data_IF_552390461972
#
_entry.id   IF_552390461972
#
_cell.length_a   1.000
_cell.length_b   1.000
_cell.length_c   1.000
_cell.angle_alpha   90.00
_cell.angle_beta   90.00
_cell.angle_gamma   90.00
#
_symmetry.space_group_name_H-M   'P 1'
#
loop_
_entity.id
_entity.type
_entity.pdbx_description
1 polymer ?
#
# COMPACT_ATOMS: atom_id res chain seq x y z
N UNK A 1 -2.32 10.21 7.76
CA UNK A 1 -3.61 11.05 7.78
C UNK A 1 -4.60 10.64 8.37
N UNK A 2 -5.93 11.66 8.60
CA UNK A 2 -6.63 10.93 9.47
C UNK A 2 -7.77 11.19 8.13
N UNK A 3 -8.46 10.04 8.30
CA UNK A 3 -9.55 9.50 7.34
C UNK A 3 -10.63 10.96 7.77
N UNK A 4 -10.94 11.67 6.27
CA UNK A 4 -12.01 11.86 6.47
C UNK A 4 -13.11 11.65 6.74
N UNK A 5 -14.05 11.20 7.90
CA UNK A 5 -14.84 10.65 8.04
C UNK A 5 -16.55 10.98 7.34
N UNK A 6 -16.67 12.47 7.24
CA UNK A 6 -17.75 12.92 6.32
C UNK A 6 -17.38 12.33 4.89
N UNK A 7 -16.44 12.23 4.21
CA UNK A 7 -16.05 11.73 3.25
C UNK A 7 -16.42 10.92 2.85
N UNK A 8 -15.71 9.96 3.97
CA UNK A 8 -16.65 8.33 3.93
C UNK A 8 -17.86 7.93 3.93
N UNK A 9 -18.17 8.89 4.64
CA UNK A 9 -19.99 8.61 5.13
C UNK A 9 -20.46 9.40 3.81
N UNK A 10 -20.43 10.48 3.31
CA UNK A 10 -20.95 10.81 1.73
C UNK A 10 -20.90 9.30 0.72
N UNK A 11 -19.60 8.85 0.60
CA UNK A 11 -19.07 7.81 -0.40
C UNK A 11 -20.50 6.39 -0.35
N UNK A 12 -20.35 6.16 1.60
CA UNK A 12 -21.43 5.11 1.81
C UNK A 12 -22.74 5.56 1.53
N UNK A 13 -23.25 6.17 1.47
CA UNK A 13 -24.55 6.84 1.56
C UNK A 13 -25.01 7.04 -0.60
N UNK A 14 -23.80 7.17 -1.21
CA UNK A 14 -23.88 7.53 -2.32
C UNK A 14 -24.09 5.67 -3.34
N UNK A 15 -22.97 5.28 -2.47
CA UNK A 15 -23.00 3.63 -2.59
C UNK A 15 -24.32 3.04 -2.53
N UNK A 16 -24.72 3.35 -1.55
CA UNK A 16 -26.36 2.74 -1.00
C UNK A 16 -27.32 3.26 -1.61
N UNK A 17 -27.15 4.30 -2.27
CA UNK A 17 -28.75 5.07 -3.08
C UNK A 17 -28.40 4.41 -4.28
N UNK A 18 -27.27 4.00 -5.37
CA UNK A 18 -26.59 3.33 -6.27
C UNK A 18 -27.83 1.84 -6.24
N UNK A 19 -27.36 1.40 -5.15
CA UNK A 19 -27.11 -0.01 -4.96
C UNK A 19 -29.41 -0.29 -4.20
N UNK A 20 -29.81 1.10 -4.58
CA UNK A 20 -31.23 1.07 -4.60
C UNK A 20 -32.14 0.50 -2.84
N UNK A 21 -30.79 0.81 -1.81
CA UNK A 21 -31.23 0.50 -0.61
C UNK A 21 -31.62 1.43 0.14
N UNK A 22 -32.29 1.41 1.01
CA UNK A 22 -32.44 2.70 2.53
C UNK A 22 -31.87 2.24 3.50
N UNK A 23 -31.80 3.32 4.02
CA UNK A 23 -30.99 2.89 5.50
C UNK A 23 -30.94 1.85 6.79
N UNK A 24 -32.32 1.90 6.64
CA UNK A 24 -32.86 -0.11 7.21
C UNK A 24 -32.89 -0.87 6.95
N UNK A 25 -32.99 -1.13 5.39
CA UNK A 25 -32.51 -1.99 4.71
C UNK A 25 -30.86 -2.55 4.84
N UNK A 26 -30.20 -1.07 4.53
CA UNK A 26 -28.58 -1.50 5.07
C UNK A 26 -28.18 -1.85 6.37
N UNK A 27 -29.01 -1.30 7.27
CA UNK A 27 -28.38 -1.39 8.92
C UNK A 27 -29.06 -2.88 9.01
N UNK A 28 -30.27 -3.51 8.59
CA UNK A 28 -30.56 -4.88 8.59
C UNK A 28 -29.65 -5.91 8.42
N UNK A 29 -29.18 -5.31 7.02
CA UNK A 29 -27.64 -6.63 6.10
C UNK A 29 -27.00 -6.65 6.94
N UNK A 30 -26.25 -5.48 7.87
CA UNK A 30 -25.14 -5.09 8.21
C UNK A 30 -25.08 -6.00 9.50
N UNK A 31 -26.53 -6.33 10.31
CA UNK A 31 -26.67 -6.51 11.84
C UNK A 31 -26.82 -5.14 12.81
N UNK A 32 -27.03 -4.14 12.05
CA UNK A 32 -26.35 -2.56 12.96
C UNK A 32 -27.71 -2.33 12.71
N UNK A 33 -27.72 -0.87 14.09
CA UNK A 33 -29.05 -0.19 14.60
C UNK A 33 -29.14 1.04 13.16
N UNK A 34 -30.35 1.55 12.48
CA UNK A 34 -30.67 2.20 11.62
C UNK A 34 -29.72 3.45 12.31
N UNK A 35 -29.62 4.04 13.60
CA UNK A 35 -28.85 4.88 14.44
C UNK A 35 -27.18 4.85 13.93
N UNK A 36 -27.13 3.58 14.01
CA UNK A 36 -25.53 3.56 13.56
C UNK A 36 -25.34 3.99 12.22
N UNK A 37 -26.00 3.55 10.93
CA UNK A 37 -26.01 3.66 9.82
C UNK A 37 -25.80 5.07 9.34
N UNK A 38 -26.74 5.98 9.94
CA UNK A 38 -26.92 7.19 10.34
C UNK A 38 -25.91 8.04 10.31
N UNK A 39 -25.19 7.35 11.70
CA UNK A 39 -23.87 7.94 11.89
C UNK A 39 -22.96 7.96 11.21
N UNK A 40 -22.42 6.94 10.01
CA UNK A 40 -21.78 6.27 9.31
C UNK A 40 -21.86 7.41 7.83
N UNK A 41 -23.09 7.55 7.79
CA UNK A 41 -23.34 8.26 6.53
C UNK A 41 -23.23 9.97 7.19
N UNK A 42 -23.46 10.33 8.22
CA UNK A 42 -23.50 11.70 8.63
C UNK A 42 -21.71 11.77 8.87
N UNK A 43 -20.77 10.71 8.89
CA UNK A 43 -19.82 11.29 9.53
C UNK A 43 -19.11 11.27 11.18
N UNK A 44 -19.93 11.39 11.88
CA UNK A 44 -20.50 11.02 13.54
C UNK A 44 -19.21 10.34 14.16
N UNK A 45 -19.08 9.07 13.61
CA UNK A 45 -18.75 7.83 14.23
C UNK A 45 -17.45 7.64 12.62
N UNK A 46 -16.68 7.15 13.19
CA UNK A 46 -15.37 6.32 12.42
C UNK A 46 -15.81 4.89 12.11
N UNK A 47 -15.35 4.51 10.56
CA UNK A 47 -15.99 3.15 10.16
C UNK A 47 -14.83 2.26 10.44
N UNK A 48 -14.59 1.33 10.74
CA UNK A 48 -13.43 0.70 11.07
C UNK A 48 -12.70 -0.34 9.16
N UNK A 49 -11.99 -0.51 9.32
CA UNK A 49 -11.53 -1.07 7.79
C UNK A 49 -12.36 -2.63 7.41
N UNK A 50 -12.76 -3.15 8.88
CA UNK A 50 -13.29 -4.39 8.53
C UNK A 50 -14.92 -4.15 8.19
N UNK A 51 -15.34 -3.17 8.61
CA UNK A 51 -16.59 -2.71 8.50
C UNK A 51 -16.79 -1.82 7.11
N UNK A 52 -15.98 -1.14 6.57
CA UNK A 52 -15.58 -0.65 5.02
C UNK A 52 -15.48 -1.62 4.33
N UNK A 53 -14.92 -3.05 4.45
CA UNK A 53 -14.38 -4.14 3.69
C UNK A 53 -15.84 -4.93 3.68
N UNK A 54 -16.84 -5.05 4.73
CA UNK A 54 -18.30 -5.80 4.90
C UNK A 54 -19.23 -4.50 3.60
N UNK A 55 -19.24 -3.18 3.82
CA UNK A 55 -19.80 -2.74 3.48
C UNK A 55 -19.66 -2.40 1.51
N UNK A 56 -18.19 -2.59 1.45
CA UNK A 56 -18.06 -2.61 0.06
C UNK A 56 -18.49 -3.41 -0.64
N UNK A 57 -18.67 -4.63 -0.13
CA UNK A 57 -18.92 -6.05 -0.43
C UNK A 57 -20.84 -6.00 -0.60
N UNK A 58 -20.97 -5.18 0.46
CA UNK A 58 -22.74 -5.48 0.37
C UNK A 58 -23.16 -4.30 -0.67
N UNK A 59 -22.35 -3.14 -1.18
CA UNK A 59 -23.13 -2.22 -2.13
C UNK A 59 -22.48 -2.39 -3.21
N UNK A 60 -21.94 -3.56 -3.64
CA UNK A 60 -20.84 -3.18 -5.22
C UNK A 60 -20.11 -2.65 -5.13
N UNK A 61 -19.44 -2.06 -4.42
CA UNK A 61 -17.93 -1.43 -4.53
C UNK A 61 -17.07 -1.83 -4.10
N UNK A 62 -15.91 -0.50 -4.30
CA UNK A 62 -14.49 -0.98 -3.72
C UNK A 62 -14.24 -0.61 -1.91
N UNK A 63 -13.47 -0.83 -1.33
CA UNK A 63 -13.12 -0.21 -0.13
C UNK A 63 -12.33 0.90 -0.59
N UNK A 64 -11.44 0.99 -1.58
CA UNK A 64 -10.53 1.85 -1.56
C UNK A 64 -11.67 3.30 -2.63
N UNK A 65 -13.06 2.78 -2.86
CA UNK A 65 -13.87 3.99 -3.28
C UNK A 65 -13.90 4.28 -1.82
N UNK A 66 -14.70 3.95 -1.04
CA UNK A 66 -15.33 4.26 0.14
C UNK A 66 -14.23 5.00 1.05
N UNK A 67 -13.22 4.53 1.22
CA UNK A 67 -12.19 5.35 2.18
C UNK A 67 -11.66 6.65 1.02
N UNK A 68 -11.57 6.69 0.01
CA UNK A 68 -11.46 7.83 -0.79
C UNK A 68 -9.96 7.56 -1.21
N UNK A 69 -9.54 6.64 -1.18
CA UNK A 69 -8.37 6.18 -1.54
C UNK A 69 -8.46 6.11 -3.30
N UNK A 70 -8.71 7.52 -4.11
CA UNK A 70 -8.12 7.48 -5.53
C UNK A 70 -6.78 7.01 -5.76
N UNK A 71 -6.62 5.56 -6.54
CA UNK A 71 -5.69 5.56 -7.11
C UNK A 71 -5.67 6.37 -8.08
N UNK A 72 -4.48 7.54 -8.07
CA UNK A 72 -3.86 8.12 -9.42
C UNK A 72 -3.29 6.85 -10.09
N UNK A 73 -3.97 5.62 -11.00
CA UNK A 73 -3.64 4.87 -11.36
C UNK A 73 -2.66 5.58 -12.92
N UNK A 74 -1.66 6.19 -12.73
CA UNK A 74 -0.62 6.48 -13.56
C UNK A 74 -0.42 5.20 -14.32
N UNK A 75 -0.98 4.77 -14.73
CA UNK A 75 -0.27 3.48 -15.76
C UNK A 75 1.21 3.48 -15.67
N UNK A 76 1.70 2.66 -15.87
CA UNK A 76 3.11 2.01 -15.68
C UNK A 76 2.97 2.14 -17.72
N UNK A 77 3.26 3.23 -18.27
CA UNK A 77 3.05 3.10 -19.74
C UNK A 77 4.30 2.93 -20.58
N UNK A 78 5.70 2.65 -19.83
CA UNK A 78 6.79 3.20 -20.48
C UNK A 78 8.02 2.66 -19.07
N UNK A 79 9.08 2.27 -19.43
CA UNK A 79 10.09 2.11 -18.84
C UNK A 79 10.92 2.85 -18.09
N UNK A 80 10.64 4.23 -18.61
CA UNK A 80 10.94 5.47 -17.57
C UNK A 80 10.26 5.76 -16.58
N UNK A 81 8.38 5.62 -16.50
CA UNK A 81 7.24 5.00 -15.43
C UNK A 81 8.08 4.35 -14.45
N UNK A 82 8.50 3.12 -14.88
CA UNK A 82 9.29 2.26 -13.47
C UNK A 82 10.53 2.42 -12.80
N UNK A 83 11.12 3.35 -14.06
CA UNK A 83 12.42 3.69 -13.50
C UNK A 83 12.15 4.84 -12.26
N UNK A 84 11.29 5.86 -12.65
CA UNK A 84 10.93 6.78 -11.01
C UNK A 84 10.34 6.48 -10.27
N UNK A 85 9.29 5.25 -10.20
CA UNK A 85 8.81 4.72 -9.48
C UNK A 85 9.98 4.22 -8.60
N UNK A 86 10.57 3.44 -8.81
CA UNK A 86 12.10 2.83 -8.16
C UNK A 86 12.92 4.21 -7.50
N UNK A 87 12.76 5.52 -8.30
CA UNK A 87 13.63 6.13 -7.83
C UNK A 87 13.12 6.95 -6.24
N UNK A 88 11.36 7.16 -7.12
CA UNK A 88 10.72 7.64 -5.47
C UNK A 88 10.59 6.49 -4.73
N UNK A 89 10.87 5.20 -4.66
CA UNK A 89 10.55 4.45 -3.60
C UNK A 89 12.05 4.45 -2.74
N UNK A 90 13.46 4.99 -3.18
CA UNK A 90 14.58 5.34 -2.83
C UNK A 90 14.36 6.31 -1.66
N UNK A 91 13.67 7.06 -2.09
CA UNK A 91 13.23 8.54 -1.36
C UNK A 91 12.33 9.12 -0.22
N UNK A 92 11.63 7.60 0.13
CA UNK A 92 11.20 7.30 1.08
C UNK A 92 12.32 6.81 2.68
N UNK A 93 11.80 7.76 3.28
CA UNK A 93 12.43 7.47 4.83
C UNK A 93 11.57 6.07 5.73
N UNK A 94 11.04 5.54 5.61
CA UNK A 94 10.05 4.31 6.49
C UNK A 94 10.42 3.01 5.63
N UNK A 95 11.10 3.26 4.30
CA UNK A 95 11.29 2.03 3.30
C UNK A 95 12.96 1.89 3.41
N UNK A 96 13.86 0.94 3.37
CA UNK A 96 14.80 0.80 3.09
C UNK A 96 15.23 -0.41 2.03
N UNK A 97 15.68 -0.69 1.51
CA UNK A 97 16.15 -1.95 0.64
C UNK A 97 17.43 -1.80 0.15
N UNK A 98 18.01 -2.97 0.09
CA UNK A 98 19.10 -3.22 -0.89
C UNK A 98 19.23 -3.84 -2.23
N UNK A 99 19.50 -3.41 -2.92
CA UNK A 99 19.95 -4.05 -4.80
C UNK A 99 21.51 -4.78 -4.82
N UNK A 100 20.76 -5.73 -5.06
CA UNK A 100 21.85 -6.84 -5.38
C UNK A 100 21.90 -7.57 -6.74
N UNK A 101 23.17 -7.11 -7.07
CA UNK A 101 23.41 -7.29 -9.03
C UNK A 101 24.42 -8.70 -9.10
N UNK A 102 24.01 -9.45 -9.95
CA UNK A 102 25.10 -10.61 -10.60
C UNK A 102 25.18 -10.41 -11.64
N UNK A 103 26.42 -10.29 -12.11
CA UNK A 103 26.27 -10.41 -13.99
C UNK A 103 27.24 -11.24 -14.26
N UNK A 104 27.26 -11.91 -15.66
CA UNK A 104 28.79 -12.14 -16.24
C UNK A 104 29.67 -11.50 -15.98
N UNK A 105 31.10 -11.86 -16.36
CA UNK A 105 31.46 -13.32 -16.68
C UNK A 105 31.67 -14.31 -14.98
N UNK A 106 30.79 -13.52 -13.94
CA UNK A 106 31.27 -14.52 -12.31
C UNK A 106 30.04 -14.73 -12.32
N UNK A 107 29.06 -14.63 -12.60
CA UNK A 107 27.78 -15.48 -12.93
C UNK A 107 27.26 -15.97 -14.05
N UNK A 108 26.82 -17.05 -14.28
CA UNK A 108 26.10 -17.76 -15.48
C UNK A 108 24.69 -17.11 -15.80
N UNK A 109 24.35 -16.18 -15.55
CA UNK A 109 23.20 -15.11 -15.39
C UNK A 109 23.17 -13.67 -15.36
N UNK A 110 22.21 -12.70 -15.40
CA UNK A 110 22.16 -11.78 -15.64
C UNK A 110 20.81 -11.41 -14.04
N UNK A 111 21.12 -11.79 -12.98
CA UNK A 111 20.08 -11.20 -12.22
C UNK A 111 20.33 -9.88 -11.00
N UNK A 112 19.16 -9.20 -10.73
CA UNK A 112 19.28 -8.45 -9.87
C UNK A 112 18.01 -8.67 -9.32
N UNK A 113 18.27 -8.27 -7.79
CA UNK A 113 16.81 -8.50 -6.48
C UNK A 113 17.09 -6.90 -5.84
N UNK A 114 15.92 -7.00 -5.44
CA UNK A 114 15.42 -5.65 -4.43
C UNK A 114 15.29 -6.87 -3.20
N UNK A 115 15.95 -6.17 -2.08
CA UNK A 115 15.88 -6.98 -0.72
C UNK A 115 15.27 -5.70 0.52
N UNK A 116 14.23 -5.89 1.15
CA UNK A 116 13.71 -5.83 2.25
C UNK A 116 14.17 -6.09 3.15
N UNK A 117 14.53 -5.85 4.70
CA UNK A 117 15.05 -6.47 5.96
C UNK A 117 14.11 -5.80 6.84
N UNK A 118 12.59 -6.53 7.32
CA UNK A 118 11.92 -6.75 8.02
C UNK A 118 12.40 -6.34 9.41
N UNK A 119 13.59 -6.90 10.02
CA UNK A 119 14.26 -6.31 11.32
C UNK A 119 15.42 -4.98 10.87
N UNK A 120 14.57 -4.18 10.16
CA UNK A 120 15.57 -2.82 10.06
C UNK A 120 14.82 -1.50 10.75
N UNK A 121 15.57 -1.57 12.09
CA UNK A 121 14.95 -0.10 12.79
C UNK A 121 15.20 1.30 12.54
N UNK A 122 15.58 1.07 11.54
CA UNK A 122 15.44 2.95 10.74
C UNK A 122 14.59 2.84 9.27
N UNK A 123 14.32 1.93 9.19
CA UNK A 123 12.64 1.63 8.30
C UNK A 123 11.96 1.13 9.29
N UNK A 124 11.12 2.08 9.34
CA UNK A 124 9.76 1.67 10.60
C UNK A 124 8.84 0.57 9.58
N UNK A 125 8.27 0.90 8.05
CA UNK A 125 7.62 0.03 6.90
C UNK A 125 8.24 -1.16 6.36
N UNK A 126 9.18 -1.86 6.58
CA UNK A 126 10.41 -2.80 6.04
C UNK A 126 9.30 -4.04 6.42
N UNK A 127 9.10 -3.82 7.55
CA UNK A 127 8.02 -5.42 8.03
C UNK A 127 6.70 -5.68 7.56
N UNK A 128 5.91 -4.89 7.29
CA UNK A 128 4.73 -4.55 6.60
C UNK A 128 5.04 -4.73 5.16
N UNK A 129 5.68 -4.36 4.69
CA UNK A 129 6.70 -4.32 3.07
C UNK A 129 6.50 -6.06 2.81
N UNK A 130 7.64 -6.54 4.26
CA UNK A 130 7.95 -7.98 3.81
C UNK A 130 6.96 -9.07 3.94
N UNK A 131 6.13 -8.57 4.78
CA UNK A 131 4.30 -9.62 5.05
C UNK A 131 3.15 -9.07 3.95
N UNK A 132 3.37 -7.98 3.49
CA UNK A 132 2.53 -7.14 2.07
C UNK A 132 3.41 -8.39 0.86
N UNK A 133 4.68 -7.81 0.98
CA UNK A 133 5.51 -9.42 -0.49
C UNK A 133 5.00 -10.84 -0.17
N UNK A 134 4.98 -11.49 0.55
CA UNK A 134 4.39 -12.57 1.44
C UNK A 134 3.06 -13.00 0.93
N UNK A 135 2.11 -12.31 1.86
CA UNK A 135 0.67 -12.37 0.87
C UNK A 135 0.36 -12.52 -0.83
N UNK A 136 1.58 -10.90 -1.20
CA UNK A 136 1.02 -11.02 -2.80
C UNK A 136 2.16 -11.82 -3.61
N UNK A 137 2.94 -12.56 -2.98
CA UNK A 137 3.31 -13.79 -3.47
C UNK A 137 2.54 -15.24 -3.59
N UNK A 138 1.93 -15.55 -2.60
CA UNK A 138 0.92 -16.32 -2.55
C UNK A 138 -0.34 -16.45 -3.36
N UNK A 139 -0.63 -14.86 -3.06
CA UNK A 139 -1.99 -14.66 -3.97
C UNK A 139 -1.92 -14.37 -5.33
N UNK A 140 -0.49 -13.95 -6.26
CA UNK A 140 -0.35 -14.27 -7.61
C UNK A 140 0.03 -15.74 -8.03
N UNK A 141 0.55 -16.49 -7.11
CA UNK A 141 0.94 -18.16 -7.13
C UNK A 141 -0.71 -19.23 -7.30
N UNK A 142 -1.54 -18.53 -6.15
CA UNK A 142 -2.41 -19.07 -6.41
C UNK A 142 -3.45 -18.63 -7.54
N UNK A 143 -3.48 -17.31 -7.82
CA UNK A 143 -4.02 -16.81 -9.49
C UNK A 143 -3.13 -17.49 -10.99
N UNK A 144 -2.25 -17.53 -10.72
CA UNK A 144 -1.04 -18.26 -11.98
C UNK A 144 -1.77 -19.76 -11.79
N UNK A 145 -1.86 -20.39 -10.82
CA UNK A 145 -1.89 -21.58 -10.83
C UNK A 145 -3.69 -22.00 -10.77
N UNK A 146 -4.88 -20.75 -11.28
CA UNK A 146 -6.01 -20.91 -11.45
C UNK A 146 -7.01 -21.71 -9.54
N UNK A 147 -6.06 -21.26 -8.64
CA UNK A 147 -6.79 -21.73 -7.38
C UNK A 147 -7.92 -20.32 -7.39
N UNK A 148 -7.19 -19.03 -7.88
CA UNK A 148 -7.89 -17.99 -7.14
C UNK A 148 -8.23 -17.72 -8.90
N UNK A 149 -9.63 -17.05 -9.02
CA UNK A 149 -10.35 -16.48 -9.81
C UNK A 149 -10.20 -14.57 -9.95
N UNK A 150 -10.11 -14.52 -11.38
CA UNK A 150 -9.74 -12.84 -11.21
C UNK A 150 -10.31 -11.75 -10.15
N UNK A 151 -11.65 -12.01 -9.96
CA UNK A 151 -12.38 -11.28 -8.86
C UNK A 151 -11.84 -11.43 -7.66
N UNK A 152 -11.77 -12.32 -7.22
CA UNK A 152 -10.79 -12.67 -5.46
C UNK A 152 -9.70 -12.01 -5.57
N UNK A 153 -8.70 -11.72 -6.66
CA UNK A 153 -7.50 -11.69 -7.05
C UNK A 153 -7.59 -10.01 -6.75
N UNK A 154 -8.63 -9.47 -7.59
CA UNK A 154 -8.79 -8.09 -7.52
C UNK A 154 -9.55 -7.69 -6.13
N UNK A 155 -10.30 -8.50 -5.80
CA UNK A 155 -11.39 -7.84 -3.67
C UNK A 155 -9.77 -7.94 -3.04
N UNK A 156 -8.61 -9.14 -2.71
CA UNK A 156 -7.43 -8.83 -2.32
C UNK A 156 -6.61 -7.62 -2.81
N UNK A 157 -6.67 -7.23 -3.83
CA UNK A 157 -5.77 -6.16 -3.81
C UNK A 157 -5.74 -4.77 -3.42
N UNK A 158 -8.08 -4.98 -3.95
CA UNK A 158 -8.76 -3.90 -3.20
C UNK A 158 -8.47 -3.74 -1.57
N UNK A 159 -8.55 -4.94 -0.68
CA UNK A 159 -8.09 -5.09 0.59
C UNK A 159 -7.41 -4.41 1.01
N UNK A 160 -6.21 -4.96 0.12
CA UNK A 160 -4.33 -4.83 0.64
C UNK A 160 -4.39 -3.40 0.61
N UNK A 161 -5.01 -2.60 -0.61
CA UNK A 161 -4.42 -0.82 -0.57
C UNK A 161 -5.58 -0.11 0.77
N UNK A 162 -6.30 -0.78 0.54
CA UNK A 162 -7.14 -0.20 1.51
C UNK A 162 -6.57 -0.08 2.95
N UNK A 163 -5.94 -0.79 3.38
CA UNK A 163 -5.71 -1.24 4.63
C UNK A 163 -4.17 -0.29 5.31
N UNK A 164 -3.58 -0.46 3.83
CA UNK A 164 -2.17 0.36 3.76
C UNK A 164 -2.54 1.79 3.34
N UNK A 165 -3.54 2.46 2.58
CA UNK A 165 -3.58 3.81 2.21
C UNK A 165 -3.55 4.66 3.80
N UNK A 166 -3.84 3.93 4.95
CA UNK A 166 -3.98 5.14 6.18
C UNK A 166 -2.02 5.51 7.07
N UNK A 167 -1.01 4.33 6.16
CA UNK A 167 0.10 4.62 6.65
C UNK A 167 1.00 5.79 5.83
N UNK A 168 1.37 6.78 6.84
CA UNK A 168 1.98 8.02 5.97
C UNK A 168 3.08 7.45 5.44
N UNK A 169 3.56 8.06 4.36
CA UNK A 169 5.25 7.86 4.41
C UNK A 169 5.78 9.35 3.64
N UNK A 170 6.87 9.36 4.08
CA UNK A 170 7.70 10.86 4.28
C UNK A 170 9.10 10.71 3.11
N UNK A 171 9.35 11.99 2.50
CA UNK A 171 10.53 12.12 1.98
C UNK A 171 12.00 11.99 2.88
N UNK A 172 13.18 11.36 2.42
CA UNK A 172 14.27 11.49 2.95
C UNK A 172 14.46 13.06 3.05
N UNK A 173 15.11 13.61 4.31
CA UNK A 173 15.96 14.91 4.48
C UNK A 173 16.79 14.91 3.45
N UNK A 174 17.06 15.87 2.56
CA UNK A 174 18.32 15.97 1.80
C UNK A 174 19.21 16.59 2.68
N UNK A 175 20.19 16.20 3.13
CA UNK A 175 21.35 17.11 3.97
C UNK A 175 22.32 17.60 2.82
N UNK A 176 22.60 18.89 3.34
CA UNK A 176 23.39 19.66 1.92
C UNK A 176 24.99 19.18 3.08
N UNK A 177 25.61 18.68 2.37
CA UNK A 177 26.58 18.07 3.06
C UNK A 177 28.04 19.07 2.32
N UNK A 178 28.77 19.26 3.15
CA UNK A 178 29.65 20.44 2.63
C UNK A 178 30.88 19.26 1.56
N UNK A 179 31.68 19.57 0.61
CA UNK A 179 32.92 19.14 -0.04
C UNK A 179 33.49 17.41 1.04
N UNK A 180 34.15 18.46 1.95
CA UNK A 180 35.33 17.48 3.37
C UNK A 180 34.08 16.72 4.09
N UNK A 181 32.58 17.00 4.22
CA UNK A 181 31.76 16.07 5.22
C UNK A 181 31.44 14.59 3.97
N UNK A 182 31.48 15.06 2.34
CA UNK A 182 31.19 13.91 1.58
C UNK A 182 32.17 12.77 1.28
N UNK A 183 33.37 13.23 1.44
CA UNK A 183 34.55 12.52 1.03
C UNK A 183 35.23 11.88 2.40
N UNK A 184 34.73 12.68 4.00
CA UNK A 184 34.69 11.94 4.68
C UNK A 184 33.45 10.55 5.05
N UNK A 185 32.76 10.87 4.67
CA UNK A 185 31.30 9.86 4.76
C UNK A 185 31.82 8.87 3.52
N UNK A 186 31.89 9.27 2.02
CA UNK A 186 32.56 8.34 1.35
C UNK A 186 33.96 7.38 2.09
N UNK A 187 34.70 7.55 2.18
CA UNK A 187 36.28 6.97 2.72
C UNK A 187 35.80 6.44 3.93
N UNK A 188 34.90 6.46 4.72
CA UNK A 188 33.97 5.41 5.88
C UNK A 188 33.22 4.61 5.18
N UNK A 189 32.76 4.49 4.29
CA UNK A 189 31.91 3.86 3.59
C UNK A 189 32.71 3.16 2.47
N UNK A 190 33.78 3.58 2.08
CA UNK A 190 34.53 1.98 1.01
C UNK A 190 35.13 1.19 2.13
N UNK A 191 35.82 1.98 3.51
CA UNK A 191 36.27 1.55 4.48
C UNK A 191 35.48 -0.32 4.74
N UNK A 192 34.58 0.45 5.12
CA UNK A 192 33.37 -1.00 5.66
C UNK A 192 32.77 -1.89 4.64
N UNK A 193 33.20 -1.54 3.43
CA UNK A 193 33.13 -2.49 2.46
C UNK A 193 34.10 -3.20 1.98
N UNK A 194 35.25 -2.79 2.01
CA UNK A 194 36.41 -3.74 1.66
C UNK A 194 37.04 -4.66 3.05
N UNK A 195 36.71 -4.32 3.81
CA UNK A 195 37.17 -4.91 5.37
C UNK A 195 36.12 -6.03 5.91
N UNK A 196 35.57 -6.32 5.05
CA UNK A 196 34.38 -7.49 5.70
C UNK A 196 34.60 -8.16 4.49
#
# INVERSE_FOLDING_TARGET
MKYDTKQIGLRIRTARKQKGMNQTQLANALGKSLRTIQKYESGEIEVSIAMINELARLLDTTSTYLIGYETQEKPLANMSDVMQFLFQLDQIQELGFRIDVKRPPEHDGWECSITFNGKDLSASENADMCLFLEEFKENRDEYASYQKNQKSYQDWKDKTLAYYSSVPLSEKEQEELTEEERIRRRNTFLDKQFRS
#
